data_IF_881645152565
#
_entry.id   IF_881645152565
#
_cell.length_a   1.000
_cell.length_b   1.000
_cell.length_c   1.000
_cell.angle_alpha   90.00
_cell.angle_beta   90.00
_cell.angle_gamma   90.00
#
_symmetry.space_group_name_H-M   'P 1'
#
loop_
_entity.id
_entity.type
_entity.pdbx_description
1 polymer ?
#
# COMPACT_ATOMS: atom_id res chain seq x y z
N UNK A 1 5.39 27.33 -4.44
CA UNK A 1 5.35 26.55 -5.38
C UNK A 1 4.53 25.07 -4.75
N UNK A 2 2.96 24.83 -5.60
CA UNK A 2 2.42 23.84 -4.81
C UNK A 2 3.56 22.57 -5.42
N UNK A 3 3.90 21.67 -3.83
CA UNK A 3 4.44 21.00 -3.86
C UNK A 3 3.77 19.68 -4.54
N UNK A 4 4.19 19.08 -5.49
CA UNK A 4 3.65 17.74 -6.09
C UNK A 4 2.74 16.76 -4.63
N UNK A 5 1.40 16.95 -4.67
CA UNK A 5 0.97 16.60 -3.73
C UNK A 5 1.75 14.72 -4.04
N UNK A 6 2.47 14.12 -3.29
CA UNK A 6 2.94 12.36 -3.82
C UNK A 6 1.77 11.70 -3.27
N UNK A 7 1.26 11.12 -4.08
CA UNK A 7 0.44 10.00 -3.94
C UNK A 7 0.91 8.69 -3.83
N UNK A 8 0.73 8.14 -2.53
CA UNK A 8 1.23 6.66 -2.58
C UNK A 8 0.19 5.80 -3.18
N UNK A 9 0.13 4.94 -3.47
CA UNK A 9 -0.58 4.07 -3.78
C UNK A 9 -0.20 2.77 -2.88
N UNK A 10 -1.74 2.16 -2.77
CA UNK A 10 -1.83 0.52 -1.83
C UNK A 10 -2.05 0.10 -2.62
N UNK A 11 -1.21 -0.81 -3.27
CA UNK A 11 -1.71 -2.24 -4.21
C UNK A 11 -2.07 -3.30 -3.31
N UNK A 12 -3.65 -4.25 -3.81
CA UNK A 12 -3.82 -4.74 -3.04
C UNK A 12 -3.72 -6.51 -4.04
N UNK A 13 -3.07 -7.20 -3.70
CA UNK A 13 -2.77 -8.89 -5.04
C UNK A 13 -3.16 -9.88 -4.40
N UNK A 14 -3.86 -10.79 -5.43
CA UNK A 14 -4.27 -12.02 -4.66
C UNK A 14 -3.46 -12.86 -5.92
N UNK A 15 -3.48 -14.82 -5.46
CA UNK A 15 -2.99 -15.43 -6.79
C UNK A 15 -4.50 -16.32 -7.79
N UNK A 16 -5.16 -15.89 -6.69
CA UNK A 16 -6.65 -16.85 -7.40
C UNK A 16 -7.50 -16.08 -7.96
N UNK A 17 -8.26 -16.41 -8.39
CA UNK A 17 -9.79 -15.81 -9.44
C UNK A 17 -11.01 -15.65 -8.40
N UNK A 18 -11.44 -17.11 -7.58
CA UNK A 18 -12.14 -16.86 -6.52
C UNK A 18 -11.98 -15.95 -5.43
N UNK A 19 -10.98 -15.51 -5.32
CA UNK A 19 -10.41 -14.25 -4.39
C UNK A 19 -10.35 -13.07 -4.78
N UNK A 20 -11.14 -12.96 -6.14
CA UNK A 20 -11.12 -11.55 -6.63
C UNK A 20 -12.07 -10.59 -6.00
N UNK A 21 -13.64 -11.34 -6.01
CA UNK A 21 -14.83 -10.93 -5.79
C UNK A 21 -14.41 -10.49 -3.98
N UNK A 22 -13.89 -11.35 -3.44
CA UNK A 22 -13.88 -11.53 -1.92
C UNK A 22 -12.83 -9.86 -1.46
N UNK A 23 -12.02 -9.96 -2.46
CA UNK A 23 -10.71 -9.23 -2.19
C UNK A 23 -11.20 -7.54 -2.92
N UNK A 24 -11.80 -7.28 -3.53
CA UNK A 24 -13.05 -6.07 -3.74
C UNK A 24 -13.32 -5.66 -2.83
N UNK A 25 -14.10 -6.13 -1.86
CA UNK A 25 -14.97 -6.44 -0.92
C UNK A 25 -13.78 -6.00 0.56
N UNK A 26 -12.77 -6.18 0.16
CA UNK A 26 -12.08 -6.18 1.06
C UNK A 26 -11.27 -5.03 1.06
N UNK A 27 -10.78 -4.92 -0.07
CA UNK A 27 -9.93 -3.37 -0.75
C UNK A 27 -10.76 -2.35 -0.26
N UNK A 28 -12.20 -2.26 -0.51
CA UNK A 28 -13.34 -1.07 -0.62
C UNK A 28 -13.16 -0.89 1.55
N UNK A 29 -13.14 -2.24 2.07
CA UNK A 29 -13.43 -1.97 3.34
C UNK A 29 -11.73 -1.39 4.04
N UNK A 30 -10.91 -1.96 3.52
CA UNK A 30 -9.19 -0.71 3.41
C UNK A 30 -9.29 0.11 3.23
N UNK A 31 -9.72 0.87 2.03
CA UNK A 31 -10.12 2.14 1.69
C UNK A 31 -11.14 2.68 2.91
N UNK A 32 -11.93 2.45 3.17
CA UNK A 32 -12.79 2.93 4.77
C UNK A 32 -11.77 2.97 6.02
N UNK A 33 -11.20 2.15 5.85
CA UNK A 33 -10.44 2.00 7.38
C UNK A 33 -9.37 3.35 7.41
N UNK A 34 -8.63 3.31 6.10
CA UNK A 34 -7.99 4.76 5.94
C UNK A 34 -8.92 5.83 5.71
N UNK A 35 -10.02 6.24 5.23
CA UNK A 35 -10.27 7.41 5.27
C UNK A 35 -10.88 7.53 6.68
N UNK A 36 -10.92 6.66 7.93
CA UNK A 36 -11.50 6.61 9.21
C UNK A 36 -10.08 7.13 9.49
N UNK A 37 -8.88 6.62 9.73
CA UNK A 37 -7.83 6.91 10.03
C UNK A 37 -7.25 8.46 9.58
N UNK A 38 -8.21 9.22 8.91
CA UNK A 38 -7.48 10.50 8.58
C UNK A 38 -6.41 10.61 7.25
N UNK A 39 -6.64 9.45 6.28
CA UNK A 39 -5.92 9.44 5.09
C UNK A 39 -7.02 9.86 3.77
N UNK A 40 -6.01 10.86 3.21
CA UNK A 40 -7.37 11.02 1.50
C UNK A 40 -7.06 9.79 1.00
N UNK A 41 -7.72 8.49 1.35
CA UNK A 41 -8.02 7.60 0.37
C UNK A 41 -9.06 7.04 -0.24
N UNK A 42 -9.10 6.78 -1.81
CA UNK A 42 -9.67 6.32 -2.66
C UNK A 42 -9.43 5.11 -3.41
N UNK A 43 -10.62 4.11 -3.24
CA UNK A 43 -10.48 3.54 -4.50
C UNK A 43 -9.98 3.57 -5.83
N UNK A 44 -8.89 3.80 -6.71
CA UNK A 44 -8.45 3.82 -7.46
C UNK A 44 -9.48 2.52 -8.61
N UNK A 45 -10.12 3.08 -9.46
CA UNK A 45 -10.75 2.25 -10.28
C UNK A 45 -10.15 2.34 -11.79
N UNK A 46 -8.79 2.50 -11.45
CA UNK A 46 -8.01 2.22 -12.83
C UNK A 46 -7.46 0.41 -12.97
N UNK A 47 -8.45 0.38 -14.12
CA UNK A 47 -8.09 -1.05 -14.45
C UNK A 47 -6.99 -1.77 -14.36
N UNK A 48 -6.70 -2.68 -13.88
CA UNK A 48 -6.01 -3.98 -14.00
C UNK A 48 -4.48 -3.98 -13.92
N UNK A 49 -3.89 -2.67 -14.87
CA UNK A 49 -2.82 -2.78 -15.02
C UNK A 49 -1.98 -1.73 -13.99
N UNK A 50 -1.12 -2.67 -12.86
CA UNK A 50 0.01 -2.31 -11.72
C UNK A 50 0.54 -0.86 -12.52
N UNK A 51 1.16 -0.21 -11.58
CA UNK A 51 1.80 1.48 -12.10
C UNK A 51 3.13 0.67 -12.80
N UNK A 52 3.33 1.13 -13.99
CA UNK A 52 4.62 0.64 -14.84
C UNK A 52 5.94 1.07 -13.91
N UNK A 53 6.54 -0.53 -13.97
CA UNK A 53 7.43 -0.68 -13.28
C UNK A 53 7.40 -1.91 -12.43
N UNK A 54 5.97 -2.31 -12.20
CA UNK A 54 5.79 -3.13 -10.80
C UNK A 54 5.93 -4.38 -11.53
N UNK A 55 7.19 -5.01 -11.27
CA UNK A 55 7.87 -6.62 -11.57
C UNK A 55 6.41 -7.49 -11.60
N UNK A 56 5.82 -7.24 -11.29
CA UNK A 56 4.71 -8.36 -10.72
C UNK A 56 3.69 -8.74 -12.34
N UNK A 57 4.50 -9.47 -12.96
CA UNK A 57 3.97 -10.45 -14.17
C UNK A 57 3.04 -11.22 -13.45
N UNK A 58 2.72 -11.66 -12.47
CA UNK A 58 2.24 -13.17 -11.85
C UNK A 58 1.23 -12.94 -11.02
N UNK A 59 1.29 -11.64 -10.45
CA UNK A 59 -0.07 -11.54 -9.53
C UNK A 59 -1.33 -10.53 -10.37
N UNK A 60 -2.10 -11.00 -10.04
CA UNK A 60 -3.49 -10.08 -10.18
C UNK A 60 -3.97 -8.92 -9.49
N UNK A 61 -3.47 -7.89 -9.73
CA UNK A 61 -4.16 -6.66 -9.18
C UNK A 61 -5.45 -6.66 -9.05
N UNK A 62 -6.06 -6.82 -7.86
CA UNK A 62 -7.32 -6.97 -7.93
C UNK A 62 -8.42 -5.31 -7.48
N UNK A 63 -7.49 -4.75 -6.79
CA UNK A 63 -7.70 -3.18 -6.43
C UNK A 63 -6.84 -2.33 -5.66
N UNK A 64 -6.36 -0.80 -6.28
CA UNK A 64 -5.50 -0.29 -5.79
C UNK A 64 -6.33 1.05 -5.17
N UNK A 65 -5.52 1.40 -3.84
CA UNK A 65 -6.09 2.18 -3.27
C UNK A 65 -4.86 3.96 -3.63
N UNK A 66 -5.48 4.72 -4.12
CA UNK A 66 -4.85 5.64 -4.22
C UNK A 66 -5.10 6.68 -2.84
N UNK A 67 -3.79 6.74 -1.70
CA UNK A 67 -3.58 7.66 -0.54
C UNK A 67 -3.16 8.73 -1.17
N UNK A 68 -3.29 10.25 -1.01
CA UNK A 68 -3.17 11.67 -1.17
C UNK A 68 -2.62 12.37 -0.16
N UNK A 69 -1.45 13.19 -0.28
CA UNK A 69 -1.45 13.85 0.80
C UNK A 69 0.52 14.16 1.15
N UNK A 70 0.27 14.92 2.22
CA UNK A 70 2.00 14.85 2.84
C UNK A 70 1.96 14.10 3.82
N UNK A 71 2.94 12.79 3.55
CA UNK A 71 2.86 11.91 4.55
C UNK A 71 4.30 11.97 5.35
N UNK A 72 3.96 12.34 6.57
CA UNK A 72 4.73 12.51 7.68
C UNK A 72 5.91 10.74 8.02
N UNK A 73 6.82 10.52 8.97
CA UNK A 73 7.03 9.46 9.13
C UNK A 73 6.04 8.49 10.23
N UNK A 74 5.09 9.20 11.06
CA UNK A 74 4.51 8.82 12.10
C UNK A 74 3.46 8.20 10.70
N UNK A 75 2.38 9.29 9.89
CA UNK A 75 1.50 8.97 9.20
C UNK A 75 1.86 7.61 8.14
N UNK A 76 3.20 7.30 8.04
CA UNK A 76 3.33 6.13 6.96
C UNK A 76 3.81 4.76 8.41
N UNK A 77 4.04 4.77 9.26
CA UNK A 77 4.14 3.88 10.67
C UNK A 77 2.42 4.09 10.62
N UNK A 78 1.64 4.61 10.69
CA UNK A 78 0.07 4.63 11.00
C UNK A 78 -0.55 3.87 9.60
N UNK A 79 0.06 4.03 8.39
CA UNK A 79 -0.81 3.18 7.43
C UNK A 79 -0.34 1.52 7.53
N UNK A 80 1.21 1.77 7.72
CA UNK A 80 1.24 0.10 7.38
C UNK A 80 1.15 -0.36 8.73
N UNK A 81 0.90 -0.27 9.97
CA UNK A 81 0.11 -0.87 10.97
C UNK A 81 -1.15 -1.36 10.32
N UNK A 82 -1.74 -0.45 9.76
CA UNK A 82 -3.54 -0.61 9.66
C UNK A 82 -3.32 -1.40 8.57
N UNK A 83 -2.37 -1.38 7.46
CA UNK A 83 -2.02 -2.37 6.56
C UNK A 83 -2.20 -3.83 6.65
N UNK A 84 -0.74 -3.85 7.80
CA UNK A 84 -0.22 -5.27 8.70
C UNK A 84 -1.65 -6.06 9.21
N UNK A 85 -1.80 -4.92 10.20
CA UNK A 85 -3.43 -5.40 10.50
C UNK A 85 -4.62 -6.09 9.75
N UNK A 86 -4.46 -5.31 9.00
CA UNK A 86 -5.52 -5.79 7.44
C UNK A 86 -5.25 -7.30 7.31
N UNK A 87 -3.72 -7.68 6.86
CA UNK A 87 -2.98 -8.69 6.43
C UNK A 87 -3.36 -9.72 7.28
N UNK A 88 -3.04 -9.63 8.31
CA UNK A 88 -3.30 -10.10 9.95
C UNK A 88 -4.70 -11.01 9.76
N UNK A 89 -5.96 -10.23 9.87
CA UNK A 89 -7.23 -10.59 9.75
C UNK A 89 -7.77 -11.57 8.54
N UNK A 90 -6.02 -11.53 7.72
CA UNK A 90 -6.86 -12.78 6.67
C UNK A 90 -7.40 -12.44 4.99
N UNK A 91 -7.30 -10.40 5.58
CA UNK A 91 -8.38 -10.06 4.73
C UNK A 91 -7.32 -9.96 3.00
N UNK A 92 -6.27 -10.08 3.31
CA UNK A 92 -5.22 -9.95 1.90
C UNK A 92 -4.09 -10.56 2.45
N UNK A 93 -3.36 -11.81 1.06
CA UNK A 93 -2.28 -12.36 1.72
C UNK A 93 -0.94 -11.57 1.79
N UNK A 94 -0.84 -10.34 1.11
CA UNK A 94 -0.15 -9.17 0.27
C UNK A 94 -0.51 -7.81 -0.15
N UNK A 95 0.20 -7.11 0.15
CA UNK A 95 -0.17 -5.70 -0.06
C UNK A 95 1.23 -5.28 0.32
N UNK A 96 1.05 -4.30 -1.41
CA UNK A 96 2.40 -3.61 -1.89
C UNK A 96 1.93 -1.95 -1.90
N UNK A 97 2.64 -1.54 -1.39
CA UNK A 97 2.69 0.30 -1.18
C UNK A 97 4.11 0.78 -2.13
N UNK A 98 3.56 1.51 -2.89
CA UNK A 98 4.67 2.22 -3.73
C UNK A 98 4.32 4.05 -3.91
N UNK A 99 5.15 4.56 -3.79
CA UNK A 99 5.72 5.79 -3.46
C UNK A 99 6.97 6.17 -4.32
N UNK A 100 6.61 7.03 -5.98
CA UNK A 100 7.50 7.21 -7.18
C UNK A 100 7.79 5.86 -7.23
N UNK A 101 9.28 6.06 -7.57
CA UNK A 101 9.98 5.01 -7.52
C UNK A 101 10.44 3.95 -6.33
N UNK A 102 9.88 4.32 -5.08
CA UNK A 102 9.93 3.24 -4.33
C UNK A 102 9.16 2.67 -4.09
N UNK A 103 9.27 0.87 -3.29
CA UNK A 103 7.97 0.33 -2.91
C UNK A 103 8.63 -0.64 -1.90
N UNK A 104 7.62 -1.39 -0.90
CA UNK A 104 7.72 -1.88 -0.20
C UNK A 104 6.56 -3.02 -0.18
N UNK A 105 6.67 -4.08 0.21
CA UNK A 105 5.58 -5.44 0.19
C UNK A 105 5.49 -5.77 1.64
N UNK A 106 4.40 -5.80 2.07
CA UNK A 106 3.98 -6.45 3.42
C UNK A 106 3.46 -8.10 3.34
N UNK A 107 3.71 -8.59 3.68
CA UNK A 107 3.26 -9.87 4.13
C UNK A 107 2.92 -10.37 5.24
N UNK A 108 2.12 -11.39 5.78
CA UNK A 108 1.89 -12.19 6.97
C UNK A 108 2.64 -13.13 7.24
N UNK A 109 3.77 -13.15 7.20
CA UNK A 109 4.69 -14.36 7.58
C UNK A 109 5.97 -13.79 7.80
N UNK A 110 6.15 -12.27 8.47
CA UNK A 110 7.17 -11.75 9.12
C UNK A 110 6.97 -11.04 10.48
N UNK A 111 7.10 -10.77 11.55
CA UNK A 111 6.93 -10.08 12.53
C UNK A 111 8.27 -9.01 12.33
N UNK A 112 9.13 -9.35 12.91
CA UNK A 112 10.69 -8.50 13.49
C UNK A 112 11.07 -8.34 12.00
N UNK A 113 11.09 -9.35 11.02
CA UNK A 113 12.28 -8.80 9.42
C UNK A 113 11.05 -7.74 8.90
N UNK A 114 9.69 -7.73 8.60
CA UNK A 114 8.86 -7.08 7.73
C UNK A 114 8.68 -5.54 8.33
N UNK A 115 9.05 -5.18 10.22
CA UNK A 115 8.99 -3.85 10.82
C UNK A 115 10.63 -2.89 10.94
N UNK A 116 11.71 -4.04 10.43
CA UNK A 116 13.00 -3.32 10.09
C UNK A 116 12.69 -2.83 8.46
N UNK A 117 12.02 -3.71 7.87
CA UNK A 117 12.05 -3.27 6.06
C UNK A 117 10.91 -1.91 6.15
N UNK A 118 10.06 -1.94 6.81
CA UNK A 118 9.00 -0.81 7.04
C UNK A 118 10.13 0.44 7.38
N UNK A 119 10.37 0.38 8.70
CA UNK A 119 11.39 1.44 9.15
C UNK A 119 12.64 1.61 7.93
N UNK A 120 13.19 0.94 7.35
CA UNK A 120 13.99 1.19 6.33
C UNK A 120 13.41 2.00 5.82
N UNK A 121 11.95 1.68 4.76
CA UNK A 121 11.99 2.30 3.60
C UNK A 121 10.87 3.60 4.12
N UNK A 122 10.73 3.88 5.43
CA UNK A 122 10.20 4.80 5.58
C UNK A 122 11.54 6.02 6.14
N UNK A 123 12.40 5.35 6.58
CA UNK A 123 13.97 6.38 6.48
C UNK A 123 14.36 6.77 4.98
N UNK A 124 14.60 5.85 4.19
CA UNK A 124 14.70 6.10 2.67
C UNK A 124 13.75 7.19 2.23
N UNK A 125 12.58 7.58 2.54
CA UNK A 125 11.76 8.42 1.83
C UNK A 125 12.00 9.89 2.57
N UNK A 126 12.39 9.57 4.07
CA UNK A 126 12.95 11.13 4.22
C UNK A 126 14.34 11.57 4.20
N UNK A 127 15.25 10.37 3.80
CA UNK A 127 16.31 10.89 3.43
C UNK A 127 16.36 12.06 2.23
N UNK A 128 16.95 13.15 2.38
CA UNK A 128 16.82 13.56 1.34
C UNK A 128 17.60 13.03 0.05
N UNK A 129 16.86 12.77 -1.37
CA UNK A 129 17.59 12.65 -2.34
C UNK A 129 18.55 13.56 -2.75
N UNK A 130 19.72 13.05 -3.09
CA UNK A 130 21.49 13.66 -2.47
C UNK A 130 21.26 14.89 -3.22
N UNK A 131 22.10 15.20 -2.76
CA UNK A 131 22.64 16.69 -3.28
C UNK A 131 23.29 16.69 -4.84
#
# INVERSE_FOLDING_TARGET
>A
MAGTAEALHVLVTTDDDSDKRRLAMATANLARELTQARFAAALDQGSGDAPAGSKSATAVTIGSIAVSGVFSAAALRQLTRIVTAYIQRGSARKIKITDGDREIVIDGLSGKAQQALIDNWIESRDAPSGS
#
